data_IF_217775355431
#
_entry.id   IF_217775355431
#
_cell.length_a   1.000
_cell.length_b   1.000
_cell.length_c   1.000
_cell.angle_alpha   90.00
_cell.angle_beta   90.00
_cell.angle_gamma   90.00
#
_symmetry.space_group_name_H-M   'P 1'
#
loop_
_entity.id
_entity.type
_entity.pdbx_description
1 polymer ?
#
# COMPACT_ATOMS: atom_id res chain seq x y z
N UNK A 1 15.74 -3.67 7.47
CA UNK A 1 14.45 -3.00 7.04
C UNK A 1 12.93 -4.42 7.89
N UNK A 2 13.81 -5.74 8.08
CA UNK A 2 12.89 -6.64 9.00
C UNK A 2 12.21 -6.07 10.38
N UNK A 3 12.39 -4.89 10.81
CA UNK A 3 12.06 -4.33 12.22
C UNK A 3 10.44 -3.53 11.64
N UNK A 4 10.62 -2.60 10.37
CA UNK A 4 9.72 -1.66 9.78
C UNK A 4 8.42 -2.85 9.71
N UNK A 5 8.87 -4.05 8.86
CA UNK A 5 7.50 -4.92 8.53
C UNK A 5 7.30 -5.62 9.74
N UNK A 6 8.39 -6.38 10.83
CA UNK A 6 7.66 -7.01 11.81
C UNK A 6 6.87 -5.79 12.71
N UNK A 7 7.14 -4.41 12.73
CA UNK A 7 6.55 -2.97 13.41
C UNK A 7 5.11 -3.16 12.62
N UNK A 8 5.31 -2.98 11.83
CA UNK A 8 3.85 -3.37 10.51
C UNK A 8 2.50 -4.67 10.91
N UNK A 9 3.09 -5.27 10.87
CA UNK A 9 2.79 -6.55 11.40
C UNK A 9 1.88 -6.82 12.92
N UNK A 10 2.94 -6.09 13.53
CA UNK A 10 2.90 -6.62 14.95
C UNK A 10 1.58 -5.87 15.55
N UNK A 11 1.16 -4.44 14.82
CA UNK A 11 0.51 -3.39 15.23
C UNK A 11 -0.83 -3.90 15.61
N UNK A 12 -1.90 -3.67 16.58
CA UNK A 12 -2.96 -4.27 16.37
C UNK A 12 -4.08 -3.75 15.83
N UNK A 13 -4.09 -2.10 15.87
CA UNK A 13 -5.08 -1.67 15.09
C UNK A 13 -4.78 -1.10 13.72
N UNK A 14 -4.10 -2.39 12.74
CA UNK A 14 -4.02 -2.26 11.57
C UNK A 14 -4.61 -4.13 10.93
N UNK A 15 -5.62 -4.38 11.81
CA UNK A 15 -6.62 -5.74 11.56
C UNK A 15 -5.86 -6.46 10.31
N UNK A 16 -6.94 -6.58 9.19
CA UNK A 16 -6.34 -7.03 8.26
C UNK A 16 -5.35 -6.84 7.49
N UNK A 17 -4.96 -5.71 7.54
CA UNK A 17 -3.70 -5.37 6.87
C UNK A 17 -2.62 -5.69 7.63
N UNK A 18 -1.96 -6.18 8.82
CA UNK A 18 -1.09 -7.38 8.91
C UNK A 18 -1.24 -8.58 8.64
N UNK A 19 -2.24 -9.11 8.69
CA UNK A 19 -2.69 -10.55 7.86
C UNK A 19 -2.37 -10.39 6.36
N UNK A 20 -2.14 -9.70 5.80
CA UNK A 20 -2.13 -9.19 4.20
C UNK A 20 -0.69 -9.50 4.13
N UNK A 21 0.00 -8.39 5.15
CA UNK A 21 1.32 -7.73 5.45
C UNK A 21 1.98 -9.30 5.28
N UNK A 22 1.45 -9.84 6.56
CA UNK A 22 2.51 -11.28 6.92
C UNK A 22 2.69 -12.01 5.44
N UNK A 23 0.90 -12.33 5.10
CA UNK A 23 1.24 -13.25 4.05
C UNK A 23 1.89 -13.07 2.98
N UNK A 24 2.50 -11.84 2.71
CA UNK A 24 2.62 -11.49 1.15
C UNK A 24 3.99 -11.45 1.98
N UNK A 25 5.15 -11.47 3.27
CA UNK A 25 6.49 -11.25 3.35
C UNK A 25 6.47 -12.52 3.20
N UNK A 26 5.46 -13.91 3.63
CA UNK A 26 5.61 -15.36 3.19
C UNK A 26 6.05 -15.62 1.93
N UNK A 27 5.29 -14.96 1.69
CA UNK A 27 5.31 -14.69 -0.35
C UNK A 27 6.08 -14.92 -0.97
N UNK A 28 6.96 -13.51 -0.35
CA UNK A 28 8.01 -13.32 -0.88
C UNK A 28 9.49 -14.23 -0.67
N UNK A 29 9.77 -14.20 0.58
CA UNK A 29 10.76 -14.79 1.59
C UNK A 29 10.65 -15.87 1.94
N UNK A 30 9.41 -17.06 1.79
CA UNK A 30 9.57 -18.32 2.10
C UNK A 30 10.34 -19.48 1.14
N UNK A 31 10.39 -20.57 1.77
CA UNK A 31 11.56 -21.46 0.84
C UNK A 31 10.84 -21.16 -0.40
N UNK A 32 9.73 -21.04 -0.93
CA UNK A 32 9.04 -21.22 -2.34
C UNK A 32 8.23 -19.99 -2.62
N UNK A 33 8.76 -18.99 -3.25
CA UNK A 33 8.45 -18.17 -3.34
C UNK A 33 7.36 -17.42 -4.41
N UNK A 34 6.37 -17.53 -4.10
CA UNK A 34 5.20 -16.77 -5.24
C UNK A 34 4.98 -15.41 -5.21
N UNK A 35 5.86 -14.75 -6.56
CA UNK A 35 5.86 -13.26 -6.86
C UNK A 35 4.51 -12.58 -7.04
N UNK A 36 3.36 -13.44 -7.34
CA UNK A 36 2.38 -13.13 -7.94
C UNK A 36 1.34 -12.84 -6.70
N UNK A 37 1.35 -13.82 -5.80
CA UNK A 37 0.73 -13.39 -5.01
C UNK A 37 0.90 -12.20 -3.55
N UNK A 38 2.36 -12.71 -3.59
CA UNK A 38 3.28 -11.67 -2.58
C UNK A 38 2.73 -10.12 -3.33
N UNK A 39 2.89 -9.86 -4.35
CA UNK A 39 2.65 -8.79 -4.91
C UNK A 39 1.21 -8.06 -4.24
N UNK A 40 0.41 -8.99 -5.00
CA UNK A 40 -1.39 -8.75 -4.94
C UNK A 40 -1.55 -8.61 -3.12
N UNK A 41 -0.83 -9.56 -2.04
CA UNK A 41 -1.54 -9.13 -0.85
C UNK A 41 -0.87 -7.77 -0.03
N UNK A 42 0.64 -7.33 -1.02
CA UNK A 42 1.12 -6.21 -0.43
C UNK A 42 0.15 -4.88 -1.25
N UNK A 43 -0.99 -5.19 -1.88
CA UNK A 43 -1.75 -4.30 -2.14
C UNK A 43 -2.96 -4.50 -1.43
N UNK A 44 -3.80 -5.42 -1.13
CA UNK A 44 -4.26 -5.73 -0.35
C UNK A 44 -4.23 -5.28 1.58
N UNK A 45 -3.15 -5.23 1.67
CA UNK A 45 -2.18 -4.77 3.00
C UNK A 45 -2.28 -3.10 3.03
N UNK A 46 -2.17 -2.49 1.48
CA UNK A 46 -2.57 -0.65 1.82
C UNK A 46 -3.14 -0.69 1.83
N UNK A 47 -4.24 -1.30 1.42
CA UNK A 47 -6.14 -1.32 1.12
C UNK A 47 -6.48 -1.58 2.17
N UNK A 48 -6.26 -2.02 3.01
CA UNK A 48 -6.80 -2.13 4.58
C UNK A 48 -6.49 -1.20 5.66
N UNK A 49 -5.38 -0.77 5.20
CA UNK A 49 -4.68 0.02 6.05
C UNK A 49 -5.24 1.72 5.58
N UNK A 50 -5.17 2.05 4.97
CA UNK A 50 -5.72 3.28 4.10
C UNK A 50 -6.91 3.37 4.01
N UNK A 51 -7.79 2.73 4.11
CA UNK A 51 -9.54 2.85 3.52
C UNK A 51 -10.00 3.63 4.62
N UNK A 52 -9.86 3.57 5.99
CA UNK A 52 -10.76 4.25 6.77
C UNK A 52 -10.31 5.91 6.96
N UNK A 53 -9.07 5.85 6.39
CA UNK A 53 -8.08 7.44 6.18
C UNK A 53 -8.95 7.73 4.67
N UNK A 54 -8.37 7.01 4.06
CA UNK A 54 -8.75 8.03 2.61
C UNK A 54 -10.56 7.78 2.01
N UNK A 55 -10.72 6.84 2.62
CA UNK A 55 -12.17 6.47 1.67
C UNK A 55 -13.26 5.66 2.65
N UNK A 56 -13.07 6.12 4.23
CA UNK A 56 -14.18 5.77 5.35
C UNK A 56 -15.84 5.70 5.02
N UNK A 57 -16.43 5.69 4.10
CA UNK A 57 -18.00 5.55 3.72
C UNK A 57 -17.91 4.77 2.32
N UNK A 58 -16.54 4.43 1.63
CA UNK A 58 -16.52 3.55 0.70
C UNK A 58 -16.52 1.86 0.88
N UNK A 59 -17.31 1.19 1.37
CA UNK A 59 -16.92 -0.32 1.41
C UNK A 59 -16.70 -1.10 0.48
N UNK A 60 -15.90 -1.00 -1.16
CA UNK A 60 -15.48 -1.22 -2.05
C UNK A 60 -14.32 -0.41 -2.30
N UNK A 61 -14.21 0.25 -1.29
CA UNK A 61 -12.50 0.93 -1.74
C UNK A 61 -11.43 -0.08 -2.36
N UNK A 62 -10.86 0.46 -2.85
CA UNK A 62 -9.78 -0.55 -3.79
C UNK A 62 -8.48 0.70 -3.74
N UNK A 63 -6.99 0.32 -3.94
CA UNK A 63 -6.29 1.28 -4.11
C UNK A 63 -6.08 2.12 -5.32
N UNK A 64 -7.13 1.69 -6.45
CA UNK A 64 -6.81 2.67 -7.29
C UNK A 64 -8.22 4.09 -7.24
N UNK A 65 -9.56 3.75 -6.76
CA UNK A 65 -10.34 3.88 -6.10
C UNK A 65 -9.96 5.27 -4.91
N UNK A 66 -8.58 4.63 -3.88
CA UNK A 66 -8.57 5.24 -3.37
C UNK A 66 -7.68 6.32 -3.60
N UNK A 67 -6.50 6.29 -4.65
CA UNK A 67 -5.43 7.12 -5.50
C UNK A 67 -6.56 8.45 -6.31
N UNK A 68 -8.11 7.91 -6.93
CA UNK A 68 -8.90 8.77 -7.16
C UNK A 68 -9.27 10.02 -5.88
N UNK A 69 -9.12 9.58 -4.88
CA UNK A 69 -9.88 10.18 -3.91
C UNK A 69 -8.80 11.18 -3.69
N UNK A 70 -7.27 10.29 -3.48
CA UNK A 70 -6.03 11.76 -3.18
C UNK A 70 -6.08 12.44 -4.46
N UNK A 71 -5.94 12.14 -5.60
CA UNK A 71 -6.20 13.19 -6.57
C UNK A 71 -7.31 14.56 -6.57
N UNK A 72 -8.34 14.08 -6.20
CA UNK A 72 -9.51 15.09 -5.88
C UNK A 72 -9.89 15.67 -4.58
N UNK A 73 -9.51 15.24 -3.85
CA UNK A 73 -9.61 16.19 -2.29
C UNK A 73 -7.75 16.12 -1.55
N UNK A 74 -6.59 16.48 -2.33
CA UNK A 74 -5.36 16.22 -1.62
C UNK A 74 -5.19 16.95 -0.75
N UNK A 75 -5.79 18.39 -0.43
CA UNK A 75 -5.76 19.24 0.50
C UNK A 75 -6.12 18.57 1.74
N UNK A 76 -6.84 18.14 1.34
CA UNK A 76 -7.61 17.41 2.77
C UNK A 76 -6.77 16.22 3.40
N UNK A 77 -5.78 15.89 2.79
CA UNK A 77 -4.28 14.69 3.34
C UNK A 77 -3.25 15.87 3.72
N UNK A 78 -2.79 15.14 5.01
CA UNK A 78 -1.87 15.74 6.52
C UNK A 78 -0.55 14.34 6.06
N UNK A 79 0.59 15.08 6.34
CA UNK A 79 1.90 13.83 6.73
C UNK A 79 2.64 13.97 7.58
N UNK A 80 3.15 13.43 8.16
CA UNK A 80 4.35 14.29 8.98
C UNK A 80 5.49 13.87 8.82
N UNK A 81 5.55 13.82 7.35
CA UNK A 81 6.94 14.53 6.81
C UNK A 81 6.59 15.78 6.20
N UNK A 82 7.62 16.85 6.73
CA UNK A 82 7.88 18.23 6.32
C UNK A 82 8.17 18.15 5.09
N UNK A 83 7.20 19.14 4.33
CA UNK A 83 7.46 19.81 2.87
C UNK A 83 8.11 20.81 2.25
N UNK A 84 8.67 21.42 1.35
CA UNK A 84 8.84 22.66 1.50
C UNK A 84 7.12 23.15 1.32
N UNK A 85 7.52 24.54 1.58
CA UNK A 85 6.49 25.69 1.93
C UNK A 85 6.03 25.87 0.08
N UNK A 86 3.99 25.66 0.12
CA UNK A 86 3.80 25.26 -1.19
C UNK A 86 3.73 24.22 -1.36
N UNK A 87 4.92 22.90 -1.19
CA UNK A 87 4.54 21.58 -1.64
C UNK A 87 3.19 20.60 -1.25
N UNK A 88 2.92 19.94 -1.76
CA UNK A 88 1.20 18.92 -1.26
C UNK A 88 2.33 18.02 -0.87
N UNK A 89 1.74 17.93 0.47
CA UNK A 89 2.41 16.66 1.44
C UNK A 89 2.24 15.32 1.51
N UNK A 90 0.90 15.32 0.78
CA UNK A 90 0.17 13.72 0.16
C UNK A 90 1.39 13.22 -0.80
N UNK A 91 2.06 13.79 -1.69
CA UNK A 91 3.06 13.73 -2.84
C UNK A 91 3.55 12.00 -2.32
N UNK A 92 4.59 11.96 -1.27
CA UNK A 92 5.26 10.79 -1.06
C UNK A 92 4.06 9.23 -1.07
N UNK A 93 3.09 9.81 -0.18
CA UNK A 93 2.50 8.72 -0.03
C UNK A 93 1.70 8.02 -1.20
N UNK A 94 1.48 9.18 -2.12
CA UNK A 94 0.52 8.90 -3.66
C UNK A 94 1.72 8.04 -4.65
N UNK A 95 2.78 8.99 -4.25
CA UNK A 95 3.98 8.40 -4.81
C UNK A 95 4.05 6.61 -5.21
N UNK A 96 3.95 6.42 -3.58
CA UNK A 96 4.53 4.71 -3.31
C UNK A 96 3.12 4.18 -3.63
N UNK A 97 1.67 4.73 -3.89
CA UNK A 97 0.83 3.95 -3.68
C UNK A 97 0.71 3.84 -5.37
N UNK A 98 0.87 4.73 -6.00
CA UNK A 98 0.84 4.82 -7.61
C UNK A 98 2.25 3.59 -7.78
N UNK A 99 2.99 3.63 -7.57
CA UNK A 99 4.09 2.60 -7.75
C UNK A 99 3.47 1.12 -7.67
N UNK A 100 2.89 0.97 -6.19
CA UNK A 100 1.90 -0.79 -6.25
C UNK A 100 1.15 -0.56 -7.09
N UNK A 101 0.33 0.43 -7.48
CA UNK A 101 -0.49 0.21 -8.60
C UNK A 101 -0.46 0.01 -9.58
N UNK A 102 0.51 0.73 -10.34
CA UNK A 102 0.95 0.96 -11.69
C UNK A 102 1.51 -0.85 -11.90
N UNK A 103 2.59 -1.14 -10.87
CA UNK A 103 3.83 -2.32 -11.18
C UNK A 103 2.74 -3.43 -10.76
N UNK A 104 1.37 -3.69 -10.63
CA UNK A 104 0.57 -4.77 -10.66
C UNK A 104 0.38 -5.17 -12.07
N UNK A 105 1.48 -6.33 -12.80
CA UNK A 105 0.64 -6.13 -14.15
C UNK A 105 0.00 -7.37 -14.09
N UNK A 106 -0.28 -8.62 -13.29
CA UNK A 106 -1.71 -9.41 -13.04
C UNK A 106 -2.94 -9.05 -13.07
N UNK A 107 -3.22 -7.48 -12.70
CA UNK A 107 -4.26 -7.46 -12.19
C UNK A 107 -5.62 -8.11 -13.74
N UNK A 108 -5.17 -7.73 -14.36
CA UNK A 108 -6.30 -7.93 -15.62
C UNK A 108 -5.79 -9.18 -16.86
N UNK A 109 -6.61 -9.63 -17.73
CA UNK A 109 -6.33 -10.12 -18.84
C UNK A 109 -6.03 -9.26 -19.99
N UNK A 110 -4.88 -8.86 -20.40
CA UNK A 110 -5.03 -7.86 -21.33
C UNK A 110 -5.13 -8.98 -22.74
N UNK A 111 -4.90 -7.97 -23.97
CA UNK A 111 -4.91 -9.21 -25.28
C UNK A 111 -4.02 -9.51 -25.63
N UNK A 112 -2.35 -8.82 -24.70
CA UNK A 112 -1.44 -9.59 -24.72
C UNK A 112 -0.51 -10.51 -23.45
N UNK A 113 -0.07 -11.61 -23.43
CA UNK A 113 -0.10 -12.50 -22.46
C UNK A 113 0.23 -11.31 -21.01
N UNK A 114 -0.44 -12.19 -19.88
CA UNK A 114 0.28 -11.38 -18.48
C UNK A 114 2.04 -11.54 -17.86
N UNK A 115 2.22 -10.67 -18.66
CA UNK A 115 4.04 -11.09 -17.57
C UNK A 115 3.50 -11.29 -15.76
N UNK A 116 4.41 -11.78 -15.42
CA UNK A 116 4.04 -12.19 -14.09
C UNK A 116 5.18 -11.38 -13.49
N UNK A 117 4.93 -11.07 -11.95
CA UNK A 117 5.60 -10.15 -11.35
C UNK A 117 6.87 -11.35 -11.23
N UNK A 118 7.71 -10.10 -11.18
CA UNK A 118 9.45 -11.12 -10.75
C UNK A 118 9.46 -10.71 -9.35
N UNK A 119 10.85 -11.75 -8.74
CA UNK A 119 10.38 -11.52 -7.38
C UNK A 119 11.39 -10.21 -6.68
N UNK A 120 11.80 -9.75 -6.83
CA UNK A 120 12.35 -8.62 -6.59
C UNK A 120 11.54 -7.76 -6.53
N UNK A 121 10.66 -7.28 -7.62
CA UNK A 121 9.16 -6.64 -8.15
C UNK A 121 8.22 -6.71 -6.64
N UNK A 122 8.12 -8.03 -6.19
CA UNK A 122 7.11 -8.09 -5.02
C UNK A 122 7.82 -8.00 -3.68
N UNK A 123 9.26 -8.01 -3.51
CA UNK A 123 10.13 -7.85 -2.66
C UNK A 123 10.14 -6.54 -2.24
N UNK A 124 10.03 -6.01 -3.47
CA UNK A 124 9.86 -4.40 -3.60
C UNK A 124 8.34 -4.16 -3.28
N UNK A 125 7.28 -4.56 -3.35
CA UNK A 125 5.91 -4.07 -2.89
C UNK A 125 6.20 -4.61 -1.56
N UNK A 126 6.50 -5.21 -1.06
CA UNK A 126 6.12 -5.74 0.49
C UNK A 126 6.52 -4.61 1.00
N UNK A 127 8.17 -4.18 0.63
CA UNK A 127 8.32 -2.96 1.48
C UNK A 127 7.49 -1.77 1.14
N UNK A 128 7.41 -1.12 0.38
CA UNK A 128 6.40 -0.31 -0.09
C UNK A 128 5.04 -0.66 0.88
N UNK A 129 4.61 -1.86 0.65
CA UNK A 129 3.25 -1.99 1.72
C UNK A 129 3.88 -2.01 3.09
N UNK A 130 4.59 -2.06 3.46
CA UNK A 130 5.11 -2.11 5.39
C UNK A 130 5.04 -0.77 5.31
N UNK A 131 5.85 -0.17 4.76
CA UNK A 131 6.47 1.25 4.78
C UNK A 131 4.50 2.46 4.67
N UNK A 132 3.90 1.54 3.86
CA UNK A 132 2.30 2.52 3.90
C UNK A 132 1.52 2.09 4.76
N UNK A 133 1.10 0.67 5.29
CA UNK A 133 0.79 0.17 6.24
C UNK A 133 0.79 0.98 7.49
N UNK A 134 2.18 0.99 7.47
CA UNK A 134 2.82 1.64 9.26
C UNK A 134 2.40 2.99 9.35
N UNK A 135 2.71 3.97 8.23
CA UNK A 135 2.07 5.32 7.90
C UNK A 135 0.40 5.37 8.70
N UNK A 136 -0.01 4.87 7.33
CA UNK A 136 -1.47 4.99 7.70
C UNK A 136 -2.17 4.69 9.09
N UNK A 137 -1.27 3.04 9.64
CA UNK A 137 -2.06 2.92 11.14
C UNK A 137 -1.47 3.78 12.31
N UNK A 138 -0.27 4.10 12.05
CA UNK A 138 -0.10 5.29 13.29
C UNK A 138 -0.54 6.21 12.91
N UNK A 139 -1.15 6.67 12.29
CA UNK A 139 -1.59 8.19 11.51
C UNK A 139 -0.50 8.84 11.67
N UNK A 140 0.21 8.53 10.91
CA UNK A 140 1.92 9.41 10.04
C UNK A 140 0.93 10.15 8.90
N UNK A 141 -0.07 9.50 8.30
CA UNK A 141 -0.99 9.98 7.38
C UNK A 141 -2.30 10.25 8.03
N UNK A 142 -3.54 11.08 7.73
CA UNK A 142 -4.49 11.30 7.98
C UNK A 142 -5.32 12.58 7.05
N UNK A 143 -6.46 12.31 7.26
CA UNK A 143 -7.54 13.05 6.44
C UNK A 143 -7.91 13.85 7.80
N UNK A 144 -8.07 15.36 6.93
CA UNK A 144 -8.37 16.35 7.96
C UNK A 144 -9.72 17.06 7.11
N UNK A 145 -10.85 17.18 8.37
CA UNK A 145 -12.44 17.49 8.19
C UNK A 145 -12.60 18.59 6.97
#
# INVERSE_FOLDING_TARGET
MTQTVTAAAGETSAGSASDHLAIAWKAAYGRQPDPVRAYSEAIKAVECAAHSVIQPNHAKATLGTMLGEVDNARRKFATALSTPTGKDPIVPVEALMRALWDGQTSRHGKQTMTVPETLEAARMSVHLAATLVQWFVSGAVVRNP
#
